data_IF_047269243847
#
_entry.id   IF_047269243847
#
_cell.length_a   1.000
_cell.length_b   1.000
_cell.length_c   1.000
_cell.angle_alpha   90.00
_cell.angle_beta   90.00
_cell.angle_gamma   90.00
#
_symmetry.space_group_name_H-M   'P 1'
#
loop_
_entity.id
_entity.type
_entity.pdbx_description
1 polymer ?
#
# COMPACT_ATOMS: atom_id res chain seq x y z
N UNK A 1 5.78 9.13 13.87
CA UNK A 1 4.31 8.43 12.88
C UNK A 1 2.87 8.48 13.96
N UNK A 2 1.96 8.70 13.25
CA UNK A 2 0.92 9.00 13.55
C UNK A 2 0.04 7.55 14.07
N UNK A 3 -0.25 6.71 15.40
CA UNK A 3 -0.75 5.91 15.22
C UNK A 3 -2.33 5.89 15.47
N UNK A 4 -2.68 6.61 15.87
CA UNK A 4 -4.08 7.48 16.07
C UNK A 4 -5.28 7.62 14.86
N UNK A 5 -4.98 6.65 14.14
CA UNK A 5 -6.18 6.62 12.95
C UNK A 5 -7.28 6.60 12.85
N UNK A 6 -8.16 7.85 12.34
CA UNK A 6 -9.26 8.07 11.76
C UNK A 6 -9.60 7.44 10.60
N UNK A 7 -9.96 5.92 10.52
CA UNK A 7 -10.44 5.23 9.40
C UNK A 7 -11.01 6.00 8.39
N UNK A 8 -12.51 6.50 8.85
CA UNK A 8 -13.44 7.15 7.96
C UNK A 8 -12.81 8.48 7.40
N UNK A 9 -11.58 9.29 7.72
CA UNK A 9 -10.99 10.04 7.40
C UNK A 9 -10.01 9.66 6.25
N UNK A 10 -9.20 8.73 6.61
CA UNK A 10 -8.13 7.27 5.88
C UNK A 10 -9.08 6.95 4.25
N UNK A 11 -9.88 6.93 4.90
CA UNK A 11 -10.92 5.69 3.32
C UNK A 11 -11.08 7.46 2.65
N UNK A 12 -11.67 8.30 3.21
CA UNK A 12 -12.35 9.65 2.49
C UNK A 12 -11.30 10.31 1.56
N UNK A 13 -9.63 10.63 1.70
CA UNK A 13 -8.90 10.93 1.62
C UNK A 13 -8.67 9.78 0.42
N UNK A 14 -8.18 8.64 0.75
CA UNK A 14 -7.97 7.83 -0.49
C UNK A 14 -8.68 8.15 -1.55
N UNK A 15 -10.26 8.04 -0.94
CA UNK A 15 -11.15 8.17 -2.46
C UNK A 15 -10.94 9.46 -2.76
N UNK A 16 -10.59 10.78 -2.39
CA UNK A 16 -10.18 11.71 -2.77
C UNK A 16 -8.91 12.38 -3.44
N UNK A 17 -7.96 11.50 -3.28
CA UNK A 17 -6.91 11.77 -3.95
C UNK A 17 -7.10 10.72 -5.73
N UNK A 18 -7.78 9.48 -5.39
CA UNK A 18 -8.04 9.06 -6.29
C UNK A 18 -8.96 9.52 -7.26
N UNK A 19 -9.50 10.21 -6.99
CA UNK A 19 -10.21 11.18 -7.79
C UNK A 19 -9.68 12.03 -8.22
N UNK A 20 -8.75 13.08 -8.01
CA UNK A 20 -7.89 13.66 -8.18
C UNK A 20 -6.75 13.71 -9.55
N UNK A 21 -6.57 12.38 -10.08
CA UNK A 21 -6.11 11.78 -11.00
C UNK A 21 -5.27 10.43 -10.61
N UNK A 22 -4.68 10.37 -9.08
CA UNK A 22 -4.35 9.41 -9.03
C UNK A 22 -4.61 7.89 -8.85
N UNK A 23 -4.09 6.93 -9.47
CA UNK A 23 -4.27 5.85 -9.46
C UNK A 23 -4.43 5.16 -8.29
N UNK A 24 -5.20 3.79 -8.10
CA UNK A 24 -5.33 2.88 -6.80
C UNK A 24 -3.91 2.90 -6.06
N UNK A 25 -3.08 2.20 -6.11
CA UNK A 25 -1.67 1.93 -6.35
C UNK A 25 -1.00 3.11 -5.29
N UNK A 26 -1.00 4.43 -5.76
CA UNK A 26 -0.50 5.45 -5.43
C UNK A 26 -1.83 6.12 -4.56
N UNK A 27 -2.54 5.92 -4.77
CA UNK A 27 -4.06 6.28 -3.53
C UNK A 27 -3.60 5.99 -3.00
N UNK A 28 -3.31 4.73 -2.51
CA UNK A 28 -3.30 4.06 -1.12
C UNK A 28 -1.97 4.65 -0.37
N UNK A 29 -0.94 4.33 -0.88
CA UNK A 29 0.60 5.20 -0.46
C UNK A 29 0.42 6.59 -0.03
N UNK A 30 -0.50 7.47 -0.64
CA UNK A 30 -0.49 8.75 -0.11
C UNK A 30 -1.17 8.80 0.88
N UNK A 31 -2.45 8.10 0.91
CA UNK A 31 -3.67 8.35 2.20
C UNK A 31 -2.74 7.44 3.48
N UNK A 32 -2.30 6.48 3.60
CA UNK A 32 -1.42 6.25 4.52
C UNK A 32 -0.69 7.29 4.98
N UNK A 33 0.26 8.00 3.97
CA UNK A 33 1.15 8.51 3.98
C UNK A 33 0.81 9.34 4.95
N UNK A 34 -0.54 10.44 4.71
CA UNK A 34 -0.89 10.59 5.53
C UNK A 34 -1.60 10.85 6.47
N UNK A 35 -2.31 10.27 6.59
CA UNK A 35 -3.13 9.22 8.01
C UNK A 35 -1.63 9.00 9.07
N UNK A 36 -0.76 8.43 8.32
CA UNK A 36 0.20 8.03 9.99
C UNK A 36 1.48 8.87 9.89
N UNK A 37 1.19 10.16 9.34
CA UNK A 37 2.43 10.73 9.08
C UNK A 37 3.99 10.55 9.16
N UNK A 38 3.50 9.59 7.97
CA UNK A 38 5.21 8.69 7.68
C UNK A 38 5.99 9.82 6.31
N UNK A 39 7.00 9.68 6.30
CA UNK A 39 8.36 9.98 5.59
C UNK A 39 8.17 9.26 4.60
N UNK A 40 7.17 8.95 3.63
CA UNK A 40 7.60 8.09 2.43
C UNK A 40 7.48 9.27 1.24
N UNK A 41 8.83 9.09 0.69
CA UNK A 41 8.65 9.87 -0.47
C UNK A 41 8.17 10.18 -1.69
N UNK A 42 7.76 11.34 -2.51
CA UNK A 42 7.52 11.05 -3.48
C UNK A 42 7.88 10.15 -4.53
N UNK A 43 9.40 9.83 -4.63
CA UNK A 43 9.90 8.35 -5.75
C UNK A 43 8.96 7.61 -5.10
N UNK A 44 8.65 6.93 -3.59
CA UNK A 44 8.00 5.98 -3.83
C UNK A 44 6.58 5.76 -4.60
N UNK A 45 6.12 6.86 -3.83
CA UNK A 45 4.34 6.77 -5.07
C UNK A 45 5.09 7.05 -6.74
N UNK A 46 5.68 7.23 -7.23
CA UNK A 46 6.17 7.00 -8.19
C UNK A 46 6.57 5.97 -8.77
N UNK A 47 7.09 4.79 -7.90
CA UNK A 47 7.58 3.77 -7.99
C UNK A 47 6.49 2.72 -8.10
N UNK A 48 5.47 2.93 -7.41
CA UNK A 48 4.15 2.32 -7.57
C UNK A 48 3.47 2.17 -8.80
N UNK A 49 3.84 3.27 -9.82
CA UNK A 49 2.42 3.90 -10.78
C UNK A 49 2.36 2.73 -12.01
N UNK A 50 2.92 1.74 -11.62
CA UNK A 50 3.06 0.42 -12.73
C UNK A 50 2.04 -0.41 -12.25
N UNK A 51 1.58 -0.88 -11.22
CA UNK A 51 0.83 -1.38 -10.58
C UNK A 51 -0.80 -1.14 -11.23
N UNK A 52 -1.22 0.06 -11.19
CA UNK A 52 -2.66 -0.04 -11.75
C UNK A 52 -2.88 -0.71 -12.46
N UNK A 53 -4.43 -0.78 -12.85
CA UNK A 53 -4.80 -2.18 -14.06
C UNK A 53 -3.84 -3.11 -13.03
N UNK A 54 -3.90 -4.01 -12.63
CA UNK A 54 -3.04 -5.36 -12.82
C UNK A 54 -2.27 -4.89 -13.24
N UNK A 55 -0.73 -4.75 -12.89
CA UNK A 55 0.34 -4.46 -13.44
C UNK A 55 0.21 -3.82 -15.03
N UNK A 56 0.44 -2.57 -14.69
CA UNK A 56 -0.28 -1.87 -16.32
C UNK A 56 -1.10 -1.86 -17.39
N UNK A 57 -2.12 -2.91 -16.40
CA UNK A 57 -3.34 -3.08 -17.70
C UNK A 57 -3.52 -4.88 -17.81
N UNK A 58 -2.51 -5.22 -17.35
CA UNK A 58 -2.36 -6.78 -17.53
C UNK A 58 -3.10 -7.43 -16.55
N UNK A 59 -4.04 -7.21 -15.90
CA UNK A 59 -5.51 -7.78 -14.63
C UNK A 59 -5.22 -8.22 -13.36
N UNK A 60 -4.00 -8.66 -13.01
CA UNK A 60 -3.18 -9.22 -12.10
C UNK A 60 -2.03 -8.53 -11.61
N UNK A 61 -1.77 -7.68 -10.57
CA UNK A 61 -2.29 -7.76 -9.16
C UNK A 61 -2.90 -6.48 -9.02
N UNK A 62 -3.85 -6.79 -8.05
CA UNK A 62 -4.54 -5.06 -7.84
C UNK A 62 -3.34 -4.65 -7.07
N UNK A 63 -3.85 -3.01 -7.69
CA UNK A 63 -2.67 -1.92 -7.46
C UNK A 63 -3.01 -1.55 -5.60
N UNK A 64 -4.44 -1.96 -5.06
CA UNK A 64 -4.36 -1.39 -3.95
C UNK A 64 -3.76 -2.36 -2.44
N UNK A 65 -3.93 -3.61 -4.03
CA UNK A 65 -2.86 -4.52 -2.59
C UNK A 65 -1.45 -4.60 -2.50
N UNK A 66 -0.83 -4.31 -3.65
CA UNK A 66 0.34 -3.49 -4.23
C UNK A 66 0.58 -2.29 -3.30
N UNK A 67 0.01 -1.87 -3.22
CA UNK A 67 0.22 -0.32 -2.72
C UNK A 67 0.49 -0.48 -1.05
N UNK A 68 -0.80 -1.36 -0.80
CA UNK A 68 -0.72 -1.46 0.92
C UNK A 68 0.66 -2.18 0.88
N UNK A 69 0.71 -3.24 0.35
CA UNK A 69 2.06 -4.35 0.61
C UNK A 69 3.58 -2.99 0.60
N UNK A 70 3.60 -2.65 -0.33
CA UNK A 70 4.48 -1.14 0.18
C UNK A 70 4.48 -0.70 1.05
N UNK A 71 3.59 -0.15 1.30
CA UNK A 71 3.38 0.81 3.18
C UNK A 71 3.63 -0.48 4.52
N UNK A 72 3.39 -1.49 4.14
CA UNK A 72 4.25 -2.64 4.43
C UNK A 72 5.68 -2.65 5.07
N UNK A 73 5.89 -2.79 3.66
CA UNK A 73 7.36 -2.68 3.50
C UNK A 73 8.23 -1.24 3.46
N UNK A 74 7.56 -0.23 3.44
CA UNK A 74 8.27 1.07 3.74
C UNK A 74 8.44 1.13 5.58
N UNK A 75 7.26 0.37 6.55
CA UNK A 75 7.62 0.18 7.56
C UNK A 75 8.43 -0.82 8.79
N UNK A 76 8.38 -2.16 7.66
CA UNK A 76 8.79 -3.04 8.09
C UNK A 76 10.08 -3.60 6.88
N UNK A 77 10.46 -3.29 6.07
CA UNK A 77 10.79 -3.44 5.24
C UNK A 77 12.68 -3.57 5.59
N UNK A 78 13.25 -4.33 4.44
CA UNK A 78 15.28 -3.93 4.82
C UNK A 78 15.39 -3.75 3.58
N UNK A 79 16.46 -3.12 3.58
CA UNK A 79 17.16 -2.73 2.72
C UNK A 79 19.06 -3.44 2.70
N UNK A 80 19.01 -4.36 3.38
CA UNK A 80 20.41 -4.74 3.78
C UNK A 80 20.14 -6.49 3.83
N UNK A 81 20.49 -7.41 2.91
CA UNK A 81 20.36 -8.82 2.93
C UNK A 81 21.20 -9.49 4.41
N UNK A 82 20.25 -10.39 4.74
CA UNK A 82 20.12 -10.99 6.16
C UNK A 82 19.60 -10.35 7.25
N UNK A 83 18.98 -8.82 6.77
CA UNK A 83 18.39 -8.27 8.34
C UNK A 83 16.82 -8.87 8.38
N UNK A 84 17.02 -9.46 9.71
CA UNK A 84 15.75 -10.29 10.08
C UNK A 84 14.43 -9.45 10.10
N UNK A 85 14.07 -8.16 10.01
CA UNK A 85 13.30 -7.41 10.06
C UNK A 85 12.19 -7.93 8.77
N UNK A 86 13.19 -8.85 7.90
CA UNK A 86 12.33 -9.08 6.80
C UNK A 86 11.08 -10.40 7.35
N UNK A 87 11.39 -10.77 8.05
CA UNK A 87 10.59 -11.86 8.92
C UNK A 87 9.11 -11.67 9.13
N UNK A 88 9.42 -9.99 9.44
CA UNK A 88 8.06 -9.56 10.37
C UNK A 88 7.26 -8.80 9.36
N UNK A 89 8.14 -8.34 8.03
CA UNK A 89 7.29 -7.89 7.11
C UNK A 89 6.56 -8.85 5.90
N UNK A 90 6.99 -10.49 6.04
CA UNK A 90 6.38 -11.15 5.35
C UNK A 90 5.52 -11.74 5.92
N UNK A 91 5.40 -11.86 7.50
CA UNK A 91 4.32 -12.10 8.14
C UNK A 91 3.07 -11.29 7.91
N UNK A 92 3.01 -9.99 8.02
CA UNK A 92 2.18 -9.01 8.20
C UNK A 92 1.60 -9.00 6.51
N UNK A 93 2.36 -9.02 5.99
CA UNK A 93 2.48 -8.39 4.30
C UNK A 93 1.42 -10.43 3.97
N UNK A 94 1.68 -11.36 3.99
CA UNK A 94 0.86 -12.00 4.15
C UNK A 94 -0.71 -12.03 4.89
N UNK A 95 -1.35 -11.85 5.77
CA UNK A 95 -2.23 -11.58 6.78
C UNK A 95 -2.86 -10.56 6.14
N UNK A 96 -2.35 -9.21 5.48
CA UNK A 96 -2.80 -8.62 4.15
C UNK A 96 -3.39 -8.80 3.39
N UNK A 97 -2.90 -9.74 2.31
CA UNK A 97 -3.18 -10.36 1.72
C UNK A 97 -4.35 -11.23 1.75
N UNK A 98 -3.99 -11.87 2.58
CA UNK A 98 -5.08 -13.32 3.18
C UNK A 98 -6.43 -12.66 3.43
N UNK A 99 -6.17 -11.65 4.45
CA UNK A 99 -7.37 -10.50 4.60
C UNK A 99 -8.34 -10.20 3.60
N UNK A 100 -7.21 -9.60 2.37
CA UNK A 100 -8.40 -9.18 1.51
C UNK A 100 -8.57 -10.02 0.30
N UNK A 101 -8.41 -10.99 0.55
CA UNK A 101 -8.20 -12.18 -0.31
C UNK A 101 -9.74 -12.84 0.14
N UNK A 102 -9.89 -12.84 1.39
CA UNK A 102 -11.32 -13.15 2.23
C UNK A 102 -12.22 -12.39 2.17
N UNK A 103 -11.93 -10.79 1.94
CA UNK A 103 -13.34 -9.91 2.22
C UNK A 103 -13.68 -9.70 1.02
N UNK A 104 -12.97 -9.51 -0.27
CA UNK A 104 -13.22 -9.40 -1.64
C UNK A 104 -12.86 -11.00 -2.66
N UNK A 105 -12.62 -11.96 -2.45
CA UNK A 105 -12.83 -12.74 -3.07
C UNK A 105 -11.59 -13.08 -4.03
N UNK A 106 -10.62 -12.08 -4.24
CA UNK A 106 -9.41 -11.90 -5.31
C UNK A 106 -8.08 -11.21 -4.69
N UNK A 107 -7.27 -11.41 -5.38
CA UNK A 107 -5.90 -10.17 -5.13
C UNK A 107 -5.67 -9.69 -6.37
N UNK A 108 -6.30 -10.05 -7.34
CA UNK A 108 -6.19 -9.65 -8.88
C UNK A 108 -7.60 -8.78 -9.65
#
# INVERSE_FOLDING_TARGET
MNTNVDMNKLQDNAVKIFTSGFACSESVISAIRDALELDIPDSAIAMSSGFPWGMGGAGCLCGAVAGGAMCIGFLYGRSTPGDPKINRCFELTKEFHDKFKKEFGATC
#
